data_IF_247953646115
#
_entry.id   IF_247953646115
#
_cell.length_a   1.000
_cell.length_b   1.000
_cell.length_c   1.000
_cell.angle_alpha   90.00
_cell.angle_beta   90.00
_cell.angle_gamma   90.00
#
_symmetry.space_group_name_H-M   'P 1'
#
loop_
_entity.id
_entity.type
_entity.pdbx_description
1 polymer ?
#
# COMPACT_ATOMS: atom_id res chain seq x y z
N UNK A 1 14.19 -48.93 9.56
CA UNK A 1 13.87 -47.82 10.58
C UNK A 1 13.47 -46.53 10.19
N UNK A 2 12.68 -46.74 8.74
CA UNK A 2 11.91 -45.23 8.36
C UNK A 2 10.74 -45.48 8.79
N UNK A 3 9.94 -46.37 9.44
CA UNK A 3 8.59 -46.21 9.55
C UNK A 3 8.08 -45.90 10.93
N UNK A 4 8.93 -45.68 11.92
CA UNK A 4 8.72 -44.96 13.02
C UNK A 4 8.61 -43.74 13.77
N UNK A 5 9.15 -42.87 12.45
CA UNK A 5 9.27 -41.58 12.63
C UNK A 5 8.07 -41.03 11.96
N UNK A 6 6.98 -41.67 10.92
CA UNK A 6 6.01 -41.14 10.40
C UNK A 6 4.75 -40.76 11.68
N UNK A 7 4.84 -41.54 12.42
CA UNK A 7 3.59 -41.93 13.52
C UNK A 7 3.37 -41.05 14.50
N UNK A 8 4.63 -40.26 14.60
CA UNK A 8 4.58 -39.67 15.77
C UNK A 8 4.73 -38.14 14.91
N UNK A 9 4.39 -37.80 14.07
CA UNK A 9 3.90 -36.79 13.26
C UNK A 9 2.70 -36.28 12.84
N UNK A 10 1.79 -37.46 13.07
CA UNK A 10 0.56 -36.93 13.37
C UNK A 10 -0.07 -36.27 13.79
N UNK A 11 -0.16 -35.14 13.61
CA UNK A 11 -0.87 -34.11 14.67
C UNK A 11 -2.48 -34.10 14.92
N UNK A 12 -2.34 -34.24 16.34
CA UNK A 12 -3.34 -34.49 16.51
C UNK A 12 -4.37 -33.06 17.23
N UNK A 13 -5.53 -33.06 16.35
CA UNK A 13 -6.68 -31.60 16.22
C UNK A 13 -7.64 -31.82 17.18
N UNK A 14 -6.97 -30.82 17.94
CA UNK A 14 -8.34 -30.48 19.05
C UNK A 14 -9.82 -29.63 19.00
N UNK A 15 -11.32 -30.37 18.85
CA UNK A 15 -12.27 -29.73 18.41
C UNK A 15 -12.10 -28.00 18.52
N UNK A 16 -11.97 -27.43 19.66
CA UNK A 16 -11.80 -26.07 20.28
C UNK A 16 -10.23 -25.40 19.86
N UNK A 17 -9.58 -25.72 18.82
CA UNK A 17 -8.37 -25.27 18.51
C UNK A 17 -8.87 -23.73 17.54
N UNK A 18 -9.01 -22.32 17.76
CA UNK A 18 -8.83 -21.62 17.22
C UNK A 18 -7.64 -21.39 16.04
N UNK A 19 -6.94 -21.91 15.57
CA UNK A 19 -6.00 -21.82 14.44
C UNK A 19 -6.14 -23.29 14.42
N UNK A 20 -6.39 -24.67 14.48
CA UNK A 20 -6.23 -25.84 13.83
C UNK A 20 -6.85 -25.82 12.53
N UNK A 21 -7.73 -25.30 11.90
CA UNK A 21 -8.50 -25.01 10.57
C UNK A 21 -7.61 -24.78 9.84
N UNK A 22 -6.88 -24.04 10.05
CA UNK A 22 -6.06 -23.22 9.09
C UNK A 22 -4.95 -23.87 8.93
N UNK A 23 -3.91 -24.51 10.19
CA UNK A 23 -3.25 -25.79 9.57
C UNK A 23 -3.17 -26.79 8.80
N UNK A 24 -4.52 -27.37 9.42
CA UNK A 24 -5.27 -28.40 8.89
C UNK A 24 -5.42 -28.39 7.12
N UNK A 25 -5.81 -27.08 6.78
CA UNK A 25 -5.68 -26.88 5.48
C UNK A 25 -4.16 -26.40 4.60
N UNK A 26 -3.38 -25.99 5.43
CA UNK A 26 -2.39 -25.62 4.82
C UNK A 26 -1.04 -27.51 5.01
N UNK A 27 -1.86 -28.08 5.76
CA UNK A 27 -1.66 -29.69 5.66
C UNK A 27 -1.90 -30.43 4.54
N UNK A 28 -3.07 -30.32 4.07
CA UNK A 28 -3.72 -30.83 3.32
C UNK A 28 -3.50 -29.95 1.79
N UNK A 29 -3.13 -28.69 1.41
CA UNK A 29 -2.66 -28.12 0.41
C UNK A 29 -0.85 -28.00 0.38
N UNK A 30 -0.29 -29.25 -0.01
CA UNK A 30 1.18 -28.90 -0.47
C UNK A 30 1.68 -27.92 -1.26
N UNK A 31 1.08 -27.55 -2.13
CA UNK A 31 1.47 -26.85 -2.98
C UNK A 31 2.29 -25.80 -3.26
N UNK A 32 2.54 -24.99 -3.44
CA UNK A 32 2.70 -23.44 -3.35
C UNK A 32 1.66 -22.22 -3.61
N UNK A 33 0.76 -21.64 -2.59
CA UNK A 33 -0.20 -21.26 -2.56
C UNK A 33 -0.08 -19.74 -3.61
N UNK A 34 0.51 -19.76 -5.08
CA UNK A 34 1.00 -18.63 -5.61
C UNK A 34 0.07 -17.60 -6.05
N UNK A 35 -1.96 -18.39 -5.59
CA UNK A 35 -2.71 -17.35 -5.91
C UNK A 35 -2.95 -16.32 -4.82
N UNK A 36 -2.80 -16.69 -3.72
CA UNK A 36 -2.45 -16.00 -2.42
C UNK A 36 -1.67 -14.96 -2.66
N UNK A 37 -0.39 -15.81 -2.55
CA UNK A 37 0.41 -14.65 -3.09
C UNK A 37 0.62 -13.82 -3.57
N UNK A 38 0.22 -13.88 -4.94
CA UNK A 38 -0.27 -13.03 -5.92
C UNK A 38 -1.73 -11.57 -5.41
N UNK A 39 -1.97 -12.31 -4.99
CA UNK A 39 -3.05 -11.34 -3.74
C UNK A 39 -2.29 -10.16 -3.12
N UNK A 40 -1.78 -11.03 -2.40
CA UNK A 40 -0.56 -10.34 -0.92
C UNK A 40 0.33 -8.84 -1.74
N UNK A 41 0.78 -9.59 -2.65
CA UNK A 41 1.72 -8.94 -3.67
C UNK A 41 1.65 -7.71 -4.06
N UNK A 42 0.40 -7.71 -5.22
CA UNK A 42 -0.72 -7.13 -6.00
C UNK A 42 -1.55 -6.03 -4.63
N UNK A 43 -1.84 -6.31 -3.67
CA UNK A 43 -2.34 -5.20 -2.40
C UNK A 43 -0.99 -4.44 -1.83
N UNK A 44 0.30 -5.26 -2.18
CA UNK A 44 1.22 -4.22 -1.41
C UNK A 44 1.55 -3.55 -2.59
N UNK A 45 1.93 -3.51 -3.54
CA UNK A 45 1.89 -2.53 -4.94
C UNK A 45 1.25 -1.23 -4.51
N UNK A 46 0.00 -1.98 -4.86
CA UNK A 46 -1.04 -1.11 -5.23
C UNK A 46 -1.11 0.31 -3.40
N UNK A 47 -0.45 -0.85 -2.32
CA UNK A 47 -0.48 0.51 -1.34
C UNK A 47 0.68 1.13 -1.53
N UNK A 48 1.89 0.50 -1.31
CA UNK A 48 3.04 1.13 -1.65
C UNK A 48 3.45 2.16 -2.82
N UNK A 49 2.92 2.10 -3.90
CA UNK A 49 3.03 3.23 -5.23
C UNK A 49 2.78 4.28 -5.15
N UNK A 50 1.18 4.66 -4.60
CA UNK A 50 0.79 5.90 -4.21
C UNK A 50 1.55 6.98 -3.27
N UNK A 51 1.60 5.64 -2.47
CA UNK A 51 2.93 6.69 -0.73
C UNK A 51 3.84 6.87 -1.36
N UNK A 52 4.81 6.19 -2.08
CA UNK A 52 6.27 6.25 -2.95
C UNK A 52 6.19 7.46 -3.84
N UNK A 53 5.36 7.80 -4.72
CA UNK A 53 5.04 8.71 -5.55
C UNK A 53 4.93 9.78 -5.32
N UNK A 54 4.25 10.22 -3.75
CA UNK A 54 4.17 11.69 -3.58
C UNK A 54 5.49 12.07 -2.68
N UNK A 55 6.57 11.62 -2.62
CA UNK A 55 7.41 11.97 -1.64
C UNK A 55 8.41 13.39 -2.98
N UNK A 56 8.37 12.98 -3.71
CA UNK A 56 8.50 13.77 -5.37
C UNK A 56 7.64 14.93 -5.43
N UNK A 57 6.47 15.09 -5.20
CA UNK A 57 5.60 16.23 -5.35
C UNK A 57 5.66 16.85 -4.27
N UNK A 58 5.85 16.22 -2.75
CA UNK A 58 5.61 17.07 -1.82
C UNK A 58 6.69 17.82 -1.60
N UNK A 59 8.08 17.29 -2.23
CA UNK A 59 9.28 18.43 -2.19
C UNK A 59 9.30 19.38 -3.66
N UNK A 60 8.21 19.34 -4.43
CA UNK A 60 8.04 20.36 -5.46
C UNK A 60 7.01 21.46 -4.89
N UNK A 61 5.91 20.81 -4.01
CA UNK A 61 4.72 21.79 -3.76
C UNK A 61 5.52 22.35 -2.64
N UNK A 62 6.37 21.77 -1.95
CA UNK A 62 7.03 22.85 -0.69
C UNK A 62 7.91 24.23 -1.46
N UNK A 63 8.67 23.62 -2.65
CA UNK A 63 9.43 24.64 -3.19
C UNK A 63 8.63 25.98 -3.94
N UNK A 64 7.33 25.52 -4.06
CA UNK A 64 6.70 26.55 -5.25
C UNK A 64 5.63 27.08 -3.56
N UNK A 65 5.48 26.76 -2.82
CA UNK A 65 4.43 27.28 -1.68
C UNK A 65 5.20 27.88 -0.45
N UNK A 66 6.61 27.48 -0.46
CA UNK A 66 7.09 28.20 0.89
C UNK A 66 8.57 28.70 0.77
N UNK A 67 8.41 30.16 -0.33
CA UNK A 67 9.56 30.69 -0.68
C UNK A 67 10.16 31.48 0.72
N UNK A 68 9.13 31.42 2.26
CA UNK A 68 9.29 32.22 3.27
C UNK A 68 9.09 31.06 4.47
N UNK A 69 8.93 30.11 4.38
CA UNK A 69 8.68 29.05 5.50
C UNK A 69 10.18 28.52 5.81
N UNK A 70 10.45 28.58 7.04
CA UNK A 70 11.21 27.73 7.72
C UNK A 70 11.51 26.63 7.45
N UNK A 71 12.53 25.82 7.17
CA UNK A 71 13.16 24.62 6.61
C UNK A 71 12.73 23.82 7.59
N UNK A 72 12.64 23.82 8.84
CA UNK A 72 11.90 22.89 10.12
C UNK A 72 10.41 22.79 9.94
N UNK A 73 9.67 23.79 9.29
CA UNK A 73 8.59 22.89 9.02
C UNK A 73 8.25 22.32 7.71
N UNK A 74 9.16 21.95 6.79
CA UNK A 74 9.59 20.87 5.96
C UNK A 74 9.45 19.75 6.75
N UNK A 75 10.81 19.39 7.56
CA UNK A 75 11.16 18.32 8.10
C UNK A 75 9.82 17.93 8.86
N UNK A 76 9.05 18.86 9.70
CA UNK A 76 7.91 18.40 9.90
C UNK A 76 6.56 17.74 9.29
N UNK A 77 6.14 18.07 7.84
CA UNK A 77 5.57 17.46 7.16
C UNK A 77 5.82 15.98 6.60
N UNK A 78 7.08 16.38 6.15
CA UNK A 78 7.39 14.23 5.94
C UNK A 78 7.97 13.51 7.18
N UNK A 79 7.83 14.02 8.31
CA UNK A 79 7.61 13.22 9.39
C UNK A 79 6.29 13.05 9.71
N UNK A 80 5.49 14.02 9.77
CA UNK A 80 3.93 13.83 10.27
C UNK A 80 3.27 12.37 9.68
N UNK A 81 3.42 11.97 8.61
CA UNK A 81 3.23 10.70 7.87
C UNK A 81 3.94 9.55 8.70
N UNK A 82 4.91 9.27 9.00
CA UNK A 82 5.90 8.43 9.98
C UNK A 82 5.11 8.45 11.03
N UNK A 83 5.57 9.56 11.70
CA UNK A 83 4.61 9.82 12.86
C UNK A 83 3.23 9.18 13.49
N UNK A 84 2.12 9.05 12.07
CA UNK A 84 0.81 9.16 12.54
C UNK A 84 0.99 7.42 12.51
N UNK A 85 2.11 6.73 11.51
CA UNK A 85 2.04 5.34 11.45
C UNK A 85 2.56 4.81 12.55
N UNK A 86 3.51 4.97 13.25
CA UNK A 86 3.97 5.15 14.25
C UNK A 86 3.26 4.43 15.14
N UNK A 87 1.91 5.54 15.55
CA UNK A 87 1.19 5.69 16.78
C UNK A 87 -0.03 4.58 16.39
N UNK A 88 -0.23 4.40 15.44
CA UNK A 88 -1.04 3.29 14.65
C UNK A 88 -0.67 2.19 14.69
N UNK A 89 0.54 1.44 14.26
CA UNK A 89 0.99 0.45 13.83
C UNK A 89 0.77 -0.57 14.55
N UNK A 90 0.40 -0.57 16.21
CA UNK A 90 0.43 -1.65 16.85
C UNK A 90 -0.98 -1.81 17.27
N UNK A 91 -1.81 -0.49 16.80
CA UNK A 91 -3.53 -0.34 17.22
C UNK A 91 -4.31 -1.56 15.68
N UNK A 92 -3.33 -1.37 14.71
CA UNK A 92 -4.18 -1.70 13.26
C UNK A 92 -3.35 -4.09 13.63
N UNK A 93 -2.10 -3.58 14.12
CA UNK A 93 -2.20 -5.06 14.43
C UNK A 93 -2.94 -6.04 15.41
N UNK A 94 -3.79 -5.55 16.62
CA UNK A 94 -4.32 -6.13 17.55
C UNK A 94 -6.16 -5.85 16.73
N UNK A 95 -6.19 -5.01 16.13
CA UNK A 95 -7.09 -5.15 15.22
C UNK A 95 -7.37 -5.92 13.78
N UNK A 96 -6.06 -6.27 13.11
CA UNK A 96 -6.18 -7.54 12.18
C UNK A 96 -6.34 -8.73 12.97
N UNK A 97 -5.83 -9.06 14.54
CA UNK A 97 -5.87 -10.30 15.06
C UNK A 97 -7.24 -10.37 15.50
N UNK A 98 -8.32 -9.73 15.77
CA UNK A 98 -9.17 -10.17 16.42
C UNK A 98 -10.35 -9.87 15.51
N UNK A 99 -10.38 -9.45 14.28
CA UNK A 99 -11.58 -8.76 13.29
C UNK A 99 -11.10 -9.49 12.09
N UNK A 100 -9.73 -10.34 11.97
CA UNK A 100 -9.01 -11.14 11.27
C UNK A 100 -8.26 -10.38 10.21
N UNK A 101 -7.71 -10.79 9.15
CA UNK A 101 -6.47 -10.06 8.54
C UNK A 101 -7.04 -9.52 7.35
N UNK A 102 -8.32 -10.35 6.63
CA UNK A 102 -8.53 -9.50 5.31
C UNK A 102 -9.27 -8.69 4.84
N UNK A 103 -10.08 -8.11 6.24
CA UNK A 103 -10.63 -6.98 6.15
C UNK A 103 -9.81 -5.92 6.54
N UNK A 104 -8.99 -5.98 7.38
CA UNK A 104 -8.10 -4.70 7.55
C UNK A 104 -7.19 -4.66 6.73
N UNK A 105 -6.98 -5.57 5.87
CA UNK A 105 -5.87 -5.29 4.21
C UNK A 105 -6.92 -4.13 3.06
N UNK A 106 -8.34 -4.69 3.55
CA UNK A 106 -9.31 -3.91 2.39
C UNK A 106 -9.41 -2.24 3.04
N UNK A 107 -9.79 -2.48 4.35
CA UNK A 107 -9.91 -1.14 4.82
C UNK A 107 -8.99 -0.55 4.39
N UNK A 108 -7.77 -0.65 5.04
CA UNK A 108 -6.49 -0.08 4.88
C UNK A 108 -5.98 0.66 3.35
N UNK A 109 -6.31 -0.36 2.26
CA UNK A 109 -6.00 -0.02 1.03
C UNK A 109 -7.47 0.73 0.62
N UNK A 110 -8.42 0.69 1.00
CA UNK A 110 -9.17 2.33 0.57
C UNK A 110 -8.88 2.98 1.54
N UNK A 111 -8.79 3.44 2.49
CA UNK A 111 -7.74 4.44 3.43
C UNK A 111 -6.74 5.24 2.38
N UNK A 112 -6.04 4.36 2.26
CA UNK A 112 -5.01 4.69 1.19
C UNK A 112 -5.23 5.65 -0.34
N UNK A 113 -6.12 5.34 -0.58
CA UNK A 113 -6.81 5.76 -1.96
C UNK A 113 -7.59 7.59 -2.05
N UNK A 114 -8.17 6.98 -0.76
CA UNK A 114 -9.40 8.24 -0.08
C UNK A 114 -8.46 9.64 0.07
N UNK A 115 -7.37 9.19 1.09
CA UNK A 115 -6.77 9.89 2.09
C UNK A 115 -5.48 10.51 0.64
N UNK A 116 -5.30 9.90 0.23
CA UNK A 116 -4.12 9.76 -1.45
C UNK A 116 -5.27 10.71 -2.38
N UNK A 117 -6.28 10.74 -2.32
CA UNK A 117 -7.14 11.59 -3.47
C UNK A 117 -7.39 13.34 -2.76
N UNK A 118 -7.79 13.14 -1.45
CA UNK A 118 -7.59 14.15 -0.54
C UNK A 118 -6.90 15.44 -0.67
N UNK A 119 -5.40 14.66 -0.34
CA UNK A 119 -4.39 15.11 -0.34
C UNK A 119 -3.83 15.98 -1.55
N UNK A 120 -4.63 15.02 -2.59
CA UNK A 120 -4.28 15.83 -4.02
C UNK A 120 -5.39 17.14 -4.70
N UNK A 121 -6.28 17.14 -3.72
CA UNK A 121 -7.46 17.60 -3.68
C UNK A 121 -6.64 19.20 -2.38
N UNK A 122 -5.80 19.33 -1.80
CA UNK A 122 -5.48 20.39 -0.93
C UNK A 122 -5.31 21.47 -1.24
N UNK A 123 -5.77 22.67 -0.72
CA UNK A 123 -5.06 24.28 -1.35
C UNK A 123 -4.51 24.35 0.23
N UNK A 124 -4.79 24.40 1.04
CA UNK A 124 -3.92 24.58 2.24
C UNK A 124 -2.59 23.77 2.81
N UNK A 125 -1.95 24.34 3.52
CA UNK A 125 -0.56 24.10 4.15
C UNK A 125 -1.08 22.61 5.47
N UNK A 126 -2.10 23.26 5.81
CA UNK A 126 -1.95 22.54 7.15
C UNK A 126 -3.08 21.36 7.21
N UNK A 127 -4.03 21.54 5.84
CA UNK A 127 -5.00 20.94 5.66
C UNK A 127 -4.13 19.18 4.74
N UNK A 128 -3.01 19.43 4.44
CA UNK A 128 -1.98 18.53 3.79
C UNK A 128 -0.63 17.97 4.86
N UNK A 129 -1.05 18.56 5.56
CA UNK A 129 -0.49 17.70 7.11
C UNK A 129 -1.32 16.99 7.43
N UNK A 130 -2.27 17.70 7.79
CA UNK A 130 -3.71 16.61 8.68
C UNK A 130 -3.56 15.64 7.56
N UNK A 131 -3.99 15.72 6.46
CA UNK A 131 -4.46 14.44 5.06
C UNK A 131 -3.15 13.25 5.32
N UNK A 132 -2.02 13.94 5.22
CA UNK A 132 -0.80 13.11 5.59
C UNK A 132 -0.76 12.03 6.95
N UNK A 133 -0.96 12.81 8.35
CA UNK A 133 -1.08 12.13 9.60
C UNK A 133 -1.72 11.60 9.58
N UNK A 134 -3.08 11.45 8.92
CA UNK A 134 -4.54 10.43 8.53
C UNK A 134 -4.08 9.36 8.18
N UNK A 135 -3.36 9.64 6.81
CA UNK A 135 -3.27 8.82 5.83
C UNK A 135 -2.06 7.47 6.83
N UNK A 136 -0.65 8.22 7.01
CA UNK A 136 -0.18 7.87 8.12
C UNK A 136 -0.62 6.72 8.94
N UNK A 137 -1.75 7.21 9.76
CA UNK A 137 -2.34 6.54 11.15
C UNK A 137 -3.29 5.24 10.74
N UNK A 138 -3.64 5.84 9.16
CA UNK A 138 -5.10 4.54 8.47
C UNK A 138 -3.75 3.40 8.01
N UNK A 139 -2.51 3.75 7.86
CA UNK A 139 -1.62 3.05 7.08
C UNK A 139 -0.86 2.05 7.63
N UNK A 140 -1.28 0.96 8.42
CA UNK A 140 -0.05 -0.22 9.26
C UNK A 140 -0.23 -1.21 8.68
N UNK A 141 -0.57 -1.18 7.39
CA UNK A 141 -0.74 -2.57 6.42
C UNK A 141 0.00 -3.71 6.83
N UNK A 142 1.59 -2.66 6.50
CA UNK A 142 2.38 -3.69 6.44
C UNK A 142 2.41 -4.93 7.41
N UNK A 143 2.46 -4.83 8.60
CA UNK A 143 2.87 -5.56 9.50
C UNK A 143 1.43 -6.82 9.22
N UNK A 144 0.06 -6.79 8.95
CA UNK A 144 -1.17 -7.80 8.86
C UNK A 144 -0.52 -8.09 7.59
N UNK A 145 -0.31 -7.59 6.34
CA UNK A 145 0.59 -8.03 4.98
C UNK A 145 1.08 -9.42 5.56
N UNK A 146 2.41 -8.82 6.04
CA UNK A 146 3.45 -10.28 6.29
C UNK A 146 2.55 -11.40 6.88
N UNK A 147 2.21 -10.86 8.72
CA UNK A 147 1.65 -12.12 9.32
C UNK A 147 0.59 -12.59 8.19
N UNK A 148 -0.28 -12.67 7.40
CA UNK A 148 -1.06 -13.10 6.20
C UNK A 148 -0.60 -13.85 5.60
N UNK A 149 0.80 -13.02 4.83
CA UNK A 149 1.43 -13.94 4.01
C UNK A 149 2.17 -15.52 4.74
N UNK A 150 2.42 -15.39 6.00
CA UNK A 150 3.10 -16.47 6.77
C UNK A 150 2.00 -17.38 7.00
N UNK A 151 0.63 -16.83 7.36
CA UNK A 151 -0.63 -17.88 7.93
C UNK A 151 -0.76 -18.19 6.67
N UNK A 152 -0.59 -18.04 5.53
CA UNK A 152 -1.28 -19.02 4.27
C UNK A 152 -0.78 -20.00 3.81
N UNK A 153 1.15 -19.45 4.23
CA UNK A 153 2.25 -20.62 3.89
C UNK A 153 2.68 -21.48 4.92
N UNK A 154 3.08 -22.89 4.30
CA UNK A 154 3.61 -23.69 5.46
C UNK A 154 4.42 -22.96 5.68
N UNK A 155 5.25 -23.79 6.61
CA UNK A 155 6.73 -23.27 7.52
C UNK A 155 7.91 -23.43 6.61
N UNK A 156 7.96 -23.93 5.75
CA UNK A 156 8.76 -24.33 4.91
C UNK A 156 8.75 -23.29 3.49
N UNK A 157 7.61 -22.56 3.73
CA UNK A 157 7.65 -21.33 2.94
C UNK A 157 7.47 -19.86 2.94
N UNK A 158 7.79 -19.84 4.23
CA UNK A 158 7.66 -18.74 5.20
C UNK A 158 8.29 -17.56 4.86
N UNK A 159 10.24 -17.99 4.20
CA UNK A 159 10.63 -17.30 4.04
C UNK A 159 10.64 -16.40 2.49
N UNK A 160 9.63 -17.22 1.31
CA UNK A 160 9.28 -16.86 0.05
C UNK A 160 8.02 -16.31 0.11
N UNK A 161 7.63 -16.42 0.90
CA UNK A 161 5.87 -15.16 1.22
C UNK A 161 6.46 -13.91 1.99
N UNK A 162 7.45 -14.04 2.89
CA UNK A 162 8.04 -12.81 3.56
C UNK A 162 8.76 -11.79 2.34
N UNK A 163 9.71 -12.99 1.91
CA UNK A 163 10.46 -11.91 0.17
C UNK A 163 9.58 -11.82 -0.77
N UNK A 164 8.75 -12.51 -1.05
CA UNK A 164 7.67 -11.76 -2.36
C UNK A 164 7.04 -10.18 -1.73
N UNK A 165 6.68 -10.20 -0.41
CA UNK A 165 5.91 -9.14 0.11
C UNK A 165 6.87 -8.05 0.02
N UNK A 166 8.15 -8.44 0.21
CA UNK A 166 9.19 -7.02 0.69
C UNK A 166 9.77 -6.76 -0.88
N UNK A 167 9.51 -7.75 -1.80
CA UNK A 167 10.66 -7.27 -3.21
C UNK A 167 9.10 -6.57 -3.38
N UNK A 168 8.04 -7.15 -3.72
CA UNK A 168 6.49 -6.18 -4.11
C UNK A 168 6.61 -4.21 -3.38
N UNK A 169 6.92 -4.67 -1.88
CA UNK A 169 7.62 -3.03 -1.62
C UNK A 169 8.41 -2.68 -2.12
N UNK A 170 9.34 -3.21 -2.41
CA UNK A 170 10.85 -2.31 -2.95
C UNK A 170 10.09 -1.97 -4.58
N UNK A 171 9.81 -2.65 -5.27
CA UNK A 171 9.59 -2.65 -6.90
C UNK A 171 8.52 -1.13 -6.80
N UNK A 172 7.50 -0.85 -5.49
CA UNK A 172 6.43 0.31 -5.62
C UNK A 172 7.49 1.57 -4.90
N UNK A 173 8.18 0.99 -3.98
CA UNK A 173 9.24 2.09 -3.56
C UNK A 173 10.11 3.08 -4.65
N UNK A 174 10.72 1.83 -5.99
CA UNK A 174 11.23 2.36 -6.81
C UNK A 174 10.70 2.97 -7.59
N UNK A 175 9.28 2.31 -8.45
CA UNK A 175 8.61 2.89 -9.58
C UNK A 175 8.00 4.00 -8.94
N UNK A 176 7.54 4.18 -7.85
CA UNK A 176 7.12 4.99 -7.24
C UNK A 176 7.53 6.94 -7.34
N UNK A 177 8.52 6.78 -7.29
CA UNK A 177 9.56 7.77 -7.17
C UNK A 177 9.61 8.73 -8.98
N UNK A 178 10.09 7.62 -9.57
CA UNK A 178 10.19 7.51 -10.89
C UNK A 178 8.19 8.17 -11.61
N UNK A 179 7.55 7.77 -11.63
CA UNK A 179 6.36 7.57 -12.08
C UNK A 179 5.81 9.04 -11.50
N UNK A 180 6.03 9.56 -10.11
CA UNK A 180 6.27 10.91 -9.90
C UNK A 180 6.89 11.95 -10.03
N UNK A 181 8.59 11.76 -10.49
CA UNK A 181 9.16 12.86 -11.32
C UNK A 181 8.63 12.91 -12.20
N UNK A 182 8.18 11.94 -13.41
CA UNK A 182 7.99 11.96 -14.59
C UNK A 182 6.77 12.52 -14.82
N UNK A 183 5.58 12.61 -14.03
CA UNK A 183 4.63 13.07 -13.55
C UNK A 183 4.27 14.74 -13.03
N UNK A 184 5.56 14.86 -12.75
CA UNK A 184 5.47 16.18 -11.92
C UNK A 184 5.88 17.56 -13.12
N UNK A 185 6.47 17.14 -14.09
CA UNK A 185 7.07 17.73 -15.32
C UNK A 185 6.73 17.70 -16.72
N UNK A 186 5.17 17.00 -17.26
CA UNK A 186 5.54 16.57 -18.27
C UNK A 186 5.84 17.68 -19.78
N UNK A 187 5.25 18.78 -19.55
CA UNK A 187 5.41 19.85 -20.53
C UNK A 187 6.95 20.29 -20.76
N UNK A 188 8.00 20.18 -19.42
CA UNK A 188 9.38 20.54 -19.88
C UNK A 188 10.43 19.38 -20.45
N UNK A 189 9.99 18.51 -20.26
CA UNK A 189 10.80 17.31 -20.19
C UNK A 189 10.45 16.23 -21.82
N UNK A 190 9.63 16.60 -22.39
CA UNK A 190 9.12 16.12 -23.16
C UNK A 190 8.87 16.86 -23.92
N UNK A 191 9.01 17.73 -25.16
CA UNK A 191 8.27 18.64 -25.78
C UNK A 191 8.01 18.41 -27.71
N UNK A 192 8.73 17.24 -28.07
CA UNK A 192 8.18 16.03 -29.27
C UNK A 192 7.34 15.70 -29.51
N UNK A 193 6.96 14.99 -27.78
CA UNK A 193 5.43 14.06 -27.68
C UNK A 193 4.20 15.00 -27.20
N UNK A 194 4.44 16.31 -26.11
CA UNK A 194 3.61 16.80 -25.93
C UNK A 194 3.91 18.19 -26.55
N UNK A 195 2.82 18.72 -27.95
CA UNK A 195 2.98 20.34 -28.77
C UNK A 195 2.66 20.85 -27.38
N UNK A 196 2.88 22.02 -27.72
CA UNK A 196 2.36 23.16 -27.17
C UNK A 196 0.67 23.89 -27.23
N UNK A 197 0.27 23.06 -28.05
CA UNK A 197 -0.92 23.56 -28.27
C UNK A 197 -1.79 22.13 -27.76
N UNK A 198 -1.62 21.25 -26.84
CA UNK A 198 -1.75 20.41 -26.22
C UNK A 198 -2.27 20.66 -24.67
N UNK A 199 -3.31 20.18 -24.32
CA UNK A 199 -4.42 20.31 -23.01
C UNK A 199 -2.99 20.23 -21.67
N UNK A 200 -1.85 20.33 -21.75
CA UNK A 200 -0.63 19.72 -20.74
C UNK A 200 -0.18 21.20 -20.91
N UNK A 201 0.34 22.21 -22.06
CA UNK A 201 0.60 23.36 -22.28
C UNK A 201 -0.09 24.44 -21.83
N UNK A 202 -1.24 24.71 -22.19
CA UNK A 202 -2.02 25.71 -21.82
C UNK A 202 -2.64 25.98 -20.37
N UNK A 203 -1.92 25.43 -19.55
CA UNK A 203 -2.47 25.97 -18.15
C UNK A 203 -1.11 26.05 -16.89
N UNK A 204 -0.19 26.55 -17.26
CA UNK A 204 0.55 26.96 -16.47
C UNK A 204 -0.14 27.42 -15.20
N UNK A 205 0.23 26.88 -14.00
CA UNK A 205 -0.20 27.46 -12.76
C UNK A 205 -1.34 27.20 -11.63
N UNK A 206 -2.74 27.78 -12.59
CA UNK A 206 -3.70 27.94 -12.00
C UNK A 206 -5.21 26.44 -12.14
N UNK A 207 -4.52 25.13 -12.57
CA UNK A 207 -5.45 24.12 -12.64
C UNK A 207 -4.98 22.62 -12.19
N UNK A 208 -3.72 22.59 -11.46
CA UNK A 208 -3.20 21.22 -11.22
C UNK A 208 -4.07 20.80 -10.28
N UNK A 209 -5.48 21.77 -10.10
CA UNK A 209 -6.33 20.89 -9.07
C UNK A 209 -7.51 20.14 -10.25
N UNK A 210 -7.16 20.05 -11.78
CA UNK A 210 -8.37 19.73 -12.67
C UNK A 210 -7.81 18.59 -13.77
N UNK A 211 -6.42 18.08 -12.87
CA UNK A 211 -6.47 16.92 -13.66
C UNK A 211 -7.08 15.64 -13.51
N UNK A 212 -8.23 15.81 -14.38
CA UNK A 212 -8.90 14.63 -14.88
C UNK A 212 -9.02 13.68 -13.38
N UNK A 213 -10.12 13.69 -12.91
CA UNK A 213 -10.82 12.54 -12.06
C UNK A 213 -11.14 11.23 -12.30
N UNK A 214 -11.13 11.16 -13.73
CA UNK A 214 -11.63 9.88 -14.56
C UNK A 214 -10.52 9.02 -14.50
N UNK A 215 -9.12 9.21 -14.98
CA UNK A 215 -8.75 8.00 -15.24
C UNK A 215 -7.38 7.34 -14.42
N UNK A 216 -7.03 7.96 -12.96
CA UNK A 216 -6.39 7.58 -12.37
C UNK A 216 -7.38 6.99 -11.34
N UNK A 217 -8.32 7.65 -10.86
CA UNK A 217 -9.36 7.21 -9.85
C UNK A 217 -10.25 5.72 -10.88
N UNK A 218 -10.58 5.60 -11.90
CA UNK A 218 -11.16 4.72 -12.42
C UNK A 218 -10.42 3.53 -12.49
N UNK A 219 -8.89 3.79 -12.87
CA UNK A 219 -8.01 2.17 -13.18
C UNK A 219 -7.62 2.36 -11.55
N UNK A 220 -7.40 2.84 -10.34
CA UNK A 220 -6.98 2.32 -9.14
C UNK A 220 -8.46 2.02 -8.41
N UNK A 221 -9.90 2.54 -8.52
CA UNK A 221 -11.27 1.67 -8.37
C UNK A 221 -11.14 0.35 -9.20
N UNK A 222 -10.79 -0.04 -10.58
CA UNK A 222 -10.95 -1.33 -10.92
C UNK A 222 -10.37 -1.98 -10.86
N UNK A 223 -9.00 -2.01 -10.30
CA UNK A 223 -7.75 -2.56 -8.99
C UNK A 223 -8.61 -2.71 -8.18
N UNK A 224 -9.24 -2.03 -7.08
CA UNK A 224 -9.93 -2.34 -6.08
C UNK A 224 -11.00 -2.89 -6.30
N UNK A 225 -11.58 -2.91 -7.04
CA UNK A 225 -13.12 -4.00 -7.08
C UNK A 225 -12.68 -5.03 -7.96
N UNK A 226 -11.61 -5.10 -8.83
CA UNK A 226 -11.07 -6.28 -8.66
C UNK A 226 -10.17 -7.40 -7.33
N UNK A 227 -9.37 -6.58 -6.41
CA UNK A 227 -8.69 -7.21 -5.11
C UNK A 227 -10.14 -7.12 -4.30
N UNK A 228 -10.99 -6.59 -4.12
CA UNK A 228 -11.96 -6.50 -3.39
C UNK A 228 -13.04 -7.76 -3.46
N UNK A 229 -13.47 -7.92 -4.87
CA UNK A 229 -13.84 -9.41 -5.54
C UNK A 229 -13.05 -11.11 -5.41
N UNK A 230 -11.51 -10.81 -5.31
CA UNK A 230 -11.27 -11.71 -5.28
C UNK A 230 -10.45 -12.00 -3.80
N UNK A 231 -10.30 -10.92 -2.79
CA UNK A 231 -10.73 -10.79 -1.33
C UNK A 231 -11.53 -11.65 -0.82
N UNK A 232 -12.54 -11.24 -1.21
CA UNK A 232 -14.11 -11.74 -0.77
C UNK A 232 -14.58 -13.27 -1.35
N UNK A 233 -14.16 -13.44 -2.07
CA UNK A 233 -14.51 -14.75 -2.53
C UNK A 233 -13.51 -15.84 -1.39
N UNK A 234 -14.75 -16.55 -0.70
CA UNK A 234 -14.33 -17.11 0.14
C UNK A 234 -13.59 -18.76 -0.72
#
# INVERSE_FOLDING_TARGET
MAESGEALLKKVYYENCPGCKVEQRNEIHRGIPVKEFSYVSLATLCTSLPISSLYPFVYFMFYMLSRDISDTLCFLKGSAFMFGRALTSIIWGVIADRYGRKPVIVIGTVSVILFNTLFGLSTNFWMALWMRFLLGSFNGLLGPIKAYAVEVSRKEHHAIGLSLVSTANAIGLIIGPALGGFLAQPAEKYPNLFSNDSLFARKHYTSTMKVKKSTRTKIWSRLLIVLIRNLTKK
#
